data_IF_157352105863
#
_entry.id   IF_157352105863
#
_cell.length_a   1.000
_cell.length_b   1.000
_cell.length_c   1.000
_cell.angle_alpha   90.00
_cell.angle_beta   90.00
_cell.angle_gamma   90.00
#
_symmetry.space_group_name_H-M   'P 1'
#
loop_
_entity.id
_entity.type
_entity.pdbx_description
1 polymer ?
2 polymer ?
3 water ?
#
# COMPACT_ATOMS: atom_id res chain seq x y z
N UNK A 1 24.70 -11.53 -5.27
CA UNK A 1 25.18 -10.18 -5.68
C UNK A 1 25.11 -10.05 -7.20
N UNK A 2 24.19 -10.81 -7.79
CA UNK A 2 23.93 -10.80 -9.22
C UNK A 2 22.85 -9.74 -9.45
N UNK A 3 23.24 -8.60 -10.00
CA UNK A 3 22.32 -7.48 -10.22
C UNK A 3 21.29 -7.73 -11.32
N UNK A 4 20.04 -7.39 -11.02
CA UNK A 4 18.91 -7.55 -11.95
C UNK A 4 18.33 -6.16 -12.26
N UNK A 5 18.59 -5.67 -13.47
CA UNK A 5 18.13 -4.36 -13.88
C UNK A 5 16.88 -4.43 -14.75
N UNK A 6 15.84 -3.69 -14.34
CA UNK A 6 14.60 -3.65 -15.12
C UNK A 6 14.42 -2.29 -15.80
N UNK A 7 13.71 -2.30 -16.92
CA UNK A 7 13.47 -1.08 -17.68
C UNK A 7 12.16 -1.18 -18.43
N UNK A 8 11.34 -0.12 -18.36
CA UNK A 8 11.58 1.12 -17.63
C UNK A 8 11.18 0.96 -16.17
N UNK A 9 11.44 1.97 -15.34
CA UNK A 9 11.08 1.93 -13.93
C UNK A 9 9.59 2.12 -13.79
N UNK A 10 9.03 2.89 -14.71
CA UNK A 10 7.60 3.15 -14.71
C UNK A 10 7.08 3.12 -16.15
N UNK A 11 6.00 2.37 -16.37
CA UNK A 11 5.45 2.23 -17.70
C UNK A 11 3.98 2.65 -17.73
N UNK A 12 3.66 3.58 -18.62
CA UNK A 12 2.31 4.06 -18.76
C UNK A 12 1.73 3.51 -20.06
N UNK A 13 0.64 2.76 -19.96
CA UNK A 13 0.05 2.15 -21.15
C UNK A 13 -1.45 2.39 -21.27
N UNK A 14 -1.90 2.64 -22.49
CA UNK A 14 -3.32 2.87 -22.73
C UNK A 14 -4.07 1.53 -22.90
N UNK A 15 -5.12 1.34 -22.10
CA UNK A 15 -5.92 0.11 -22.15
C UNK A 15 -6.09 -0.46 -23.56
N UNK A 16 -5.90 -1.78 -23.69
CA UNK A 16 -6.05 -2.43 -24.97
C UNK A 16 -4.81 -2.55 -25.85
N UNK A 17 -3.73 -1.86 -25.50
CA UNK A 17 -2.50 -1.91 -26.27
C UNK A 17 -1.43 -2.77 -25.60
N UNK A 18 -0.47 -3.28 -26.39
CA UNK A 18 0.61 -4.11 -25.84
C UNK A 18 1.62 -3.35 -24.99
N UNK A 19 2.15 -4.02 -23.97
CA UNK A 19 3.16 -3.43 -23.08
C UNK A 19 4.37 -4.34 -23.02
N UNK A 20 5.53 -3.79 -22.76
CA UNK A 20 6.74 -4.57 -22.70
C UNK A 20 7.71 -4.10 -21.62
N UNK A 21 8.11 -5.04 -20.76
CA UNK A 21 9.03 -4.75 -19.67
C UNK A 21 10.31 -5.54 -19.92
N UNK A 22 11.44 -4.90 -19.70
CA UNK A 22 12.72 -5.55 -19.92
C UNK A 22 13.52 -5.84 -18.66
N UNK A 23 14.07 -7.05 -18.59
CA UNK A 23 14.87 -7.47 -17.46
C UNK A 23 16.24 -7.91 -17.98
N UNK A 24 17.29 -7.55 -17.26
CA UNK A 24 18.63 -7.91 -17.69
C UNK A 24 19.56 -8.12 -16.51
N UNK A 25 20.23 -9.27 -16.49
CA UNK A 25 21.17 -9.61 -15.41
C UNK A 25 22.63 -9.37 -15.76
N UNK A 26 23.44 -9.28 -14.72
CA UNK A 26 24.87 -9.06 -14.85
C UNK A 26 25.59 -10.34 -15.31
N UNK A 27 24.94 -11.49 -15.15
CA UNK A 27 25.53 -12.75 -15.57
C UNK A 27 24.47 -13.66 -16.17
N UNK A 28 24.90 -14.55 -17.05
CA UNK A 28 23.98 -15.48 -17.69
C UNK A 28 23.16 -16.24 -16.65
N UNK A 29 21.88 -16.45 -16.95
CA UNK A 29 21.01 -17.18 -16.03
C UNK A 29 20.77 -18.59 -16.55
N UNK A 30 21.53 -18.97 -17.56
CA UNK A 30 21.43 -20.30 -18.14
C UNK A 30 22.21 -21.20 -17.21
N UNK A 31 21.60 -22.30 -16.81
CA UNK A 31 22.24 -23.23 -15.88
C UNK A 31 22.88 -24.43 -16.57
N UNK A 32 23.70 -25.14 -15.82
CA UNK A 32 24.40 -26.32 -16.35
C UNK A 32 23.46 -27.42 -16.86
N UNK A 33 22.28 -27.55 -16.28
CA UNK A 33 21.37 -28.58 -16.74
C UNK A 33 20.60 -28.15 -17.97
N UNK A 34 20.98 -27.00 -18.52
CA UNK A 34 20.33 -26.48 -19.71
C UNK A 34 19.06 -25.66 -19.48
N UNK A 35 18.68 -25.49 -18.22
CA UNK A 35 17.47 -24.72 -17.88
C UNK A 35 17.77 -23.33 -17.33
N UNK A 36 16.93 -22.37 -17.71
CA UNK A 36 17.08 -20.99 -17.26
C UNK A 36 16.07 -20.66 -16.16
N UNK A 37 16.57 -20.30 -14.98
CA UNK A 37 15.71 -20.00 -13.84
C UNK A 37 15.41 -18.52 -13.68
N UNK A 38 14.44 -18.05 -14.44
CA UNK A 38 14.00 -16.68 -14.39
C UNK A 38 12.49 -16.68 -14.29
N UNK A 39 11.97 -15.90 -13.33
CA UNK A 39 10.54 -15.80 -13.11
C UNK A 39 10.09 -14.34 -13.12
N UNK A 40 8.80 -14.13 -13.34
CA UNK A 40 8.21 -12.80 -13.36
C UNK A 40 7.10 -12.74 -12.30
N UNK A 41 7.23 -11.80 -11.35
CA UNK A 41 6.20 -11.65 -10.32
C UNK A 41 5.39 -10.40 -10.60
N UNK A 42 4.17 -10.38 -10.09
CA UNK A 42 3.30 -9.23 -10.22
C UNK A 42 2.72 -8.98 -8.84
N UNK A 43 2.72 -7.72 -8.42
CA UNK A 43 2.16 -7.35 -7.13
C UNK A 43 1.16 -6.21 -7.31
N UNK A 44 -0.12 -6.54 -7.17
CA UNK A 44 -1.16 -5.52 -7.31
C UNK A 44 -1.21 -4.73 -6.00
N UNK A 45 -1.72 -3.50 -6.05
CA UNK A 45 -1.78 -2.72 -4.81
C UNK A 45 -2.50 -3.48 -3.70
N UNK A 46 -1.95 -3.39 -2.50
CA UNK A 46 -2.54 -4.05 -1.34
C UNK A 46 -2.46 -5.57 -1.34
N UNK A 47 -1.59 -6.13 -2.16
CA UNK A 47 -1.50 -7.57 -2.20
C UNK A 47 -0.08 -8.08 -2.27
N UNK A 48 0.06 -9.39 -2.19
CA UNK A 48 1.36 -10.06 -2.22
C UNK A 48 1.86 -10.30 -3.63
N UNK A 49 3.17 -10.47 -3.77
CA UNK A 49 3.75 -10.72 -5.09
C UNK A 49 3.16 -12.04 -5.55
N UNK A 50 2.93 -12.17 -6.85
CA UNK A 50 2.37 -13.40 -7.40
C UNK A 50 3.14 -13.81 -8.64
N UNK A 51 3.67 -15.04 -8.67
CA UNK A 51 4.43 -15.49 -9.83
C UNK A 51 3.49 -15.68 -11.02
N UNK A 52 3.93 -15.17 -12.17
CA UNK A 52 3.15 -15.27 -13.41
C UNK A 52 3.88 -16.14 -14.41
N UNK A 53 5.20 -16.16 -14.33
CA UNK A 53 5.99 -16.93 -15.28
C UNK A 53 7.25 -17.53 -14.67
N UNK A 54 7.50 -18.80 -14.99
CA UNK A 54 8.71 -19.48 -14.53
C UNK A 54 9.43 -20.07 -15.74
N UNK A 55 10.72 -20.38 -15.61
CA UNK A 55 11.50 -20.92 -16.72
C UNK A 55 11.28 -20.02 -17.92
N UNK A 56 11.46 -18.73 -17.68
CA UNK A 56 11.32 -17.64 -18.64
C UNK A 56 10.09 -17.54 -19.57
N UNK A 57 9.43 -18.64 -19.86
CA UNK A 57 8.25 -18.58 -20.74
C UNK A 57 7.07 -19.41 -20.30
N UNK A 58 7.26 -20.27 -19.31
CA UNK A 58 6.18 -21.12 -18.83
C UNK A 58 5.19 -20.32 -17.99
N UNK A 59 3.93 -20.36 -18.40
CA UNK A 59 2.87 -19.65 -17.69
C UNK A 59 2.46 -20.39 -16.43
N UNK A 60 2.03 -19.64 -15.42
CA UNK A 60 1.59 -20.24 -14.19
C UNK A 60 0.10 -20.47 -14.27
N UNK A 61 -0.40 -21.38 -13.45
CA UNK A 61 -1.81 -21.72 -13.43
C UNK A 61 -2.67 -20.47 -13.24
N UNK A 62 -3.62 -20.28 -14.15
CA UNK A 62 -4.52 -19.14 -14.06
C UNK A 62 -4.04 -17.85 -14.67
N UNK A 63 -2.80 -17.82 -15.15
CA UNK A 63 -2.29 -16.62 -15.75
C UNK A 63 -2.81 -16.53 -17.18
N UNK A 64 -3.38 -15.37 -17.54
CA UNK A 64 -3.95 -15.06 -18.86
C UNK A 64 -3.04 -15.25 -20.07
N UNK A 65 -3.64 -15.70 -21.17
CA UNK A 65 -2.95 -15.92 -22.44
C UNK A 65 -2.19 -14.66 -22.85
N UNK A 66 -2.68 -13.51 -22.40
CA UNK A 66 -2.08 -12.22 -22.70
C UNK A 66 -0.58 -12.11 -22.40
N UNK A 67 -0.18 -12.60 -21.23
CA UNK A 67 1.21 -12.52 -20.84
C UNK A 67 2.08 -13.50 -21.61
N UNK A 68 3.29 -13.07 -21.91
CA UNK A 68 4.23 -13.86 -22.67
C UNK A 68 5.64 -13.59 -22.18
N UNK A 69 6.42 -14.64 -22.05
CA UNK A 69 7.79 -14.47 -21.60
C UNK A 69 8.79 -14.98 -22.61
N UNK A 70 9.90 -14.25 -22.76
CA UNK A 70 10.95 -14.67 -23.68
C UNK A 70 12.28 -14.12 -23.18
N UNK A 71 13.38 -14.60 -23.75
CA UNK A 71 14.69 -14.14 -23.33
C UNK A 71 15.65 -15.29 -23.34
N UNK A 72 16.92 -15.01 -23.02
CA UNK A 72 17.94 -16.05 -23.01
C UNK A 72 19.25 -15.44 -22.50
N UNK A 73 19.98 -16.19 -21.69
CA UNK A 73 21.25 -15.69 -21.17
C UNK A 73 21.10 -14.55 -20.19
N UNK A 74 21.22 -13.32 -20.67
CA UNK A 74 21.13 -12.14 -19.81
C UNK A 74 20.04 -11.14 -20.19
N UNK A 75 19.16 -11.50 -21.12
CA UNK A 75 18.10 -10.59 -21.52
C UNK A 75 16.79 -11.30 -21.71
N UNK A 76 15.84 -10.92 -20.86
CA UNK A 76 14.50 -11.50 -20.83
C UNK A 76 13.51 -10.37 -21.00
N UNK A 77 12.33 -10.70 -21.52
CA UNK A 77 11.30 -9.71 -21.74
C UNK A 77 9.93 -10.27 -21.41
N UNK A 78 9.12 -9.44 -20.77
CA UNK A 78 7.75 -9.81 -20.43
C UNK A 78 6.90 -8.97 -21.35
N UNK A 79 6.11 -9.61 -22.21
CA UNK A 79 5.26 -8.86 -23.12
C UNK A 79 3.80 -9.10 -22.79
N UNK A 80 3.04 -8.03 -22.66
CA UNK A 80 1.60 -8.17 -22.40
C UNK A 80 0.95 -7.81 -23.73
N UNK A 81 0.31 -8.79 -24.36
CA UNK A 81 -0.35 -8.61 -25.65
C UNK A 81 -1.33 -7.45 -25.68
N UNK A 82 -2.21 -7.38 -24.69
CA UNK A 82 -3.19 -6.30 -24.59
C UNK A 82 -3.42 -6.03 -23.12
N UNK A 83 -3.14 -4.80 -22.69
CA UNK A 83 -3.29 -4.45 -21.28
C UNK A 83 -4.73 -4.20 -20.86
N UNK A 84 -5.01 -4.49 -19.60
CA UNK A 84 -6.33 -4.30 -19.03
C UNK A 84 -6.18 -3.64 -17.67
N UNK A 85 -7.29 -3.21 -17.07
CA UNK A 85 -7.23 -2.57 -15.76
C UNK A 85 -6.69 -3.51 -14.70
N UNK A 86 -7.01 -4.79 -14.81
CA UNK A 86 -6.56 -5.78 -13.83
C UNK A 86 -5.05 -6.04 -13.89
N UNK A 87 -4.33 -5.27 -14.70
CA UNK A 87 -2.88 -5.45 -14.83
C UNK A 87 -2.08 -4.38 -14.12
N UNK A 88 -2.78 -3.52 -13.39
CA UNK A 88 -2.11 -2.45 -12.66
C UNK A 88 -1.33 -3.09 -11.51
N UNK A 89 -0.10 -2.60 -11.29
CA UNK A 89 0.73 -3.13 -10.23
C UNK A 89 2.21 -3.00 -10.54
N UNK A 90 3.04 -3.71 -9.78
CA UNK A 90 4.49 -3.69 -9.99
C UNK A 90 4.94 -5.05 -10.49
N UNK A 91 5.79 -5.05 -11.51
CA UNK A 91 6.30 -6.27 -12.10
C UNK A 91 7.78 -6.46 -11.77
N UNK A 92 8.10 -7.61 -11.19
CA UNK A 92 9.48 -7.91 -10.85
C UNK A 92 9.96 -9.16 -11.57
N UNK A 93 11.25 -9.20 -11.86
CA UNK A 93 11.81 -10.38 -12.46
C UNK A 93 12.77 -10.93 -11.40
N UNK A 94 12.67 -12.24 -11.17
CA UNK A 94 13.52 -12.89 -10.17
C UNK A 94 14.48 -13.84 -10.85
N UNK A 95 15.58 -14.12 -10.17
CA UNK A 95 16.60 -15.02 -10.69
C UNK A 95 16.93 -16.07 -9.66
N UNK A 96 16.77 -17.34 -10.03
CA UNK A 96 17.06 -18.43 -9.12
C UNK A 96 18.12 -19.39 -9.62
N UNK A 97 19.11 -18.85 -10.33
CA UNK A 97 20.18 -19.66 -10.90
C UNK A 97 21.45 -19.57 -10.07
N UNK A 98 21.81 -18.36 -9.66
CA UNK A 98 23.02 -18.17 -8.86
C UNK A 98 22.71 -17.55 -7.49
N UNK A 99 23.13 -18.24 -6.45
CA UNK A 99 22.93 -17.83 -5.06
C UNK A 99 23.68 -16.55 -4.65
N UNK A 100 22.99 -15.61 -3.98
CA UNK A 100 21.59 -15.62 -3.56
C UNK A 100 20.57 -15.21 -4.63
N UNK A 101 19.34 -15.68 -4.44
CA UNK A 101 18.26 -15.35 -5.35
C UNK A 101 18.08 -13.84 -5.23
N UNK A 102 17.96 -13.16 -6.36
CA UNK A 102 17.78 -11.71 -6.37
C UNK A 102 16.63 -11.26 -7.26
N UNK A 103 16.11 -10.06 -6.98
CA UNK A 103 14.99 -9.49 -7.71
C UNK A 103 15.36 -8.21 -8.44
N UNK A 104 14.57 -7.86 -9.45
CA UNK A 104 14.79 -6.61 -10.15
C UNK A 104 14.09 -5.51 -9.37
N UNK A 105 14.41 -4.25 -9.65
CA UNK A 105 13.79 -3.14 -8.94
C UNK A 105 12.28 -3.07 -9.03
N UNK A 106 11.72 -3.72 -10.06
CA UNK A 106 10.28 -3.73 -10.24
C UNK A 106 9.87 -2.64 -11.19
N UNK A 107 8.84 -2.90 -11.98
CA UNK A 107 8.37 -1.89 -12.93
C UNK A 107 6.91 -1.60 -12.62
N UNK A 108 6.61 -0.33 -12.41
CA UNK A 108 5.27 0.07 -12.08
C UNK A 108 4.54 0.38 -13.38
N UNK A 109 3.42 -0.31 -13.57
CA UNK A 109 2.61 -0.11 -14.76
C UNK A 109 1.45 0.80 -14.40
N UNK A 110 1.29 1.88 -15.15
CA UNK A 110 0.22 2.84 -14.92
C UNK A 110 -0.64 2.91 -16.17
N UNK A 111 -1.95 2.97 -16.00
CA UNK A 111 -2.85 3.05 -17.15
C UNK A 111 -3.04 4.49 -17.65
N UNK A 112 -2.72 4.72 -18.92
CA UNK A 112 -2.89 6.05 -19.52
C UNK A 112 -4.40 6.27 -19.69
N UNK A 113 -4.89 7.35 -19.10
CA UNK A 113 -6.31 7.66 -19.08
C UNK A 113 -6.69 9.01 -19.68
N UNK A 114 -7.99 9.22 -19.79
CA UNK A 114 -8.51 10.48 -20.30
C UNK A 114 -8.45 11.45 -19.12
N UNK A 115 -7.98 12.66 -19.36
CA UNK A 115 -7.89 13.69 -18.32
C UNK A 115 -9.19 13.90 -17.55
N UNK A 116 -9.07 14.08 -16.24
CA UNK A 116 -10.21 14.28 -15.37
C UNK A 116 -9.91 15.33 -14.33
N UNK A 117 -10.85 16.27 -14.15
CA UNK A 117 -10.70 17.33 -13.16
C UNK A 117 -11.15 16.79 -11.81
N UNK A 118 -10.40 17.09 -10.75
CA UNK A 118 -10.75 16.59 -9.42
C UNK A 118 -12.05 17.17 -8.87
N UNK A 119 -12.74 16.36 -8.08
CA UNK A 119 -13.95 16.84 -7.43
C UNK A 119 -13.44 17.24 -6.06
N UNK A 120 -13.54 18.52 -5.75
CA UNK A 120 -13.02 19.03 -4.49
C UNK A 120 -14.05 19.30 -3.38
N UNK A 121 -13.74 18.82 -2.19
CA UNK A 121 -14.60 19.03 -1.02
C UNK A 121 -13.73 19.39 0.18
N UNK A 122 -14.17 20.37 0.96
CA UNK A 122 -13.39 20.84 2.10
C UNK A 122 -14.17 20.70 3.41
N UNK A 123 -13.48 20.23 4.45
CA UNK A 123 -14.11 20.00 5.74
C UNK A 123 -13.55 20.75 6.93
N UNK A 124 -14.41 21.50 7.64
CA UNK A 124 -14.02 22.27 8.82
C UNK A 124 -13.62 21.27 9.90
N UNK A 125 -12.95 21.73 10.96
CA UNK A 125 -12.56 20.79 12.00
C UNK A 125 -13.84 20.28 12.67
N UNK A 126 -13.80 19.09 13.24
CA UNK A 126 -14.98 18.57 13.91
C UNK A 126 -14.93 19.10 15.33
N UNK A 127 -16.09 19.49 15.86
CA UNK A 127 -16.16 20.02 17.21
C UNK A 127 -15.49 19.07 18.20
N UNK A 128 -15.54 17.78 17.91
CA UNK A 128 -14.95 16.79 18.79
C UNK A 128 -13.45 16.97 18.90
N UNK A 129 -12.80 17.41 17.82
CA UNK A 129 -11.36 17.60 17.84
C UNK A 129 -10.99 18.91 18.52
N UNK A 130 -11.70 19.97 18.15
CA UNK A 130 -11.45 21.29 18.72
C UNK A 130 -11.38 21.19 20.24
N UNK A 131 -12.21 20.30 20.79
CA UNK A 131 -12.23 20.09 22.22
C UNK A 131 -10.86 19.72 22.75
N UNK A 132 -10.09 18.94 21.99
CA UNK A 132 -8.75 18.54 22.42
C UNK A 132 -7.75 19.67 22.21
N UNK A 133 -8.23 20.78 21.65
CA UNK A 133 -7.36 21.91 21.41
C UNK A 133 -6.59 21.81 20.11
N UNK A 134 -7.06 20.95 19.21
CA UNK A 134 -6.40 20.82 17.93
C UNK A 134 -7.41 21.13 16.85
N UNK A 135 -6.93 21.50 15.67
CA UNK A 135 -7.82 21.82 14.56
C UNK A 135 -7.22 21.41 13.22
N UNK A 136 -7.75 20.35 12.62
CA UNK A 136 -7.27 19.88 11.34
C UNK A 136 -8.30 20.19 10.27
N UNK A 137 -7.90 20.91 9.23
CA UNK A 137 -8.80 21.24 8.14
C UNK A 137 -8.46 20.25 7.04
N UNK A 138 -9.45 19.53 6.54
CA UNK A 138 -9.21 18.53 5.50
C UNK A 138 -9.76 18.91 4.14
N UNK A 139 -9.04 18.50 3.10
CA UNK A 139 -9.49 18.79 1.74
C UNK A 139 -9.27 17.55 0.88
N UNK A 140 -10.33 17.08 0.24
CA UNK A 140 -10.25 15.89 -0.60
C UNK A 140 -10.43 16.26 -2.08
N UNK A 141 -9.50 15.79 -2.90
CA UNK A 141 -9.55 16.02 -4.34
C UNK A 141 -9.63 14.63 -4.97
N UNK A 142 -10.86 14.18 -5.19
CA UNK A 142 -11.12 12.86 -5.73
C UNK A 142 -11.16 12.67 -7.25
N UNK A 143 -10.86 11.44 -7.66
CA UNK A 143 -10.86 10.98 -9.04
C UNK A 143 -10.45 11.97 -10.15
N UNK A 144 -9.14 12.20 -10.28
CA UNK A 144 -8.62 13.11 -11.31
C UNK A 144 -7.46 12.47 -12.05
N UNK A 145 -7.11 13.03 -13.21
CA UNK A 145 -6.00 12.52 -14.01
C UNK A 145 -5.52 13.58 -15.00
N UNK A 146 -4.20 13.70 -15.19
CA UNK A 146 -3.12 12.91 -14.58
C UNK A 146 -2.94 13.13 -13.09
N UNK A 147 -1.83 12.59 -12.58
CA UNK A 147 -1.49 12.70 -11.16
C UNK A 147 -0.93 14.06 -10.80
N UNK A 148 -0.50 14.81 -11.83
CA UNK A 148 0.06 16.15 -11.64
C UNK A 148 -0.99 17.05 -11.00
N UNK A 149 -0.93 17.20 -9.68
CA UNK A 149 -1.91 18.04 -9.00
C UNK A 149 -1.22 18.92 -7.96
N UNK A 150 -1.63 20.18 -7.87
CA UNK A 150 -1.03 21.09 -6.93
C UNK A 150 -2.04 21.75 -5.98
N UNK A 151 -1.87 21.53 -4.68
CA UNK A 151 -2.77 22.10 -3.67
C UNK A 151 -2.14 23.26 -2.91
N UNK A 152 -2.96 24.22 -2.53
CA UNK A 152 -2.46 25.37 -1.81
C UNK A 152 -3.53 25.88 -0.84
N UNK A 153 -3.11 26.15 0.39
CA UNK A 153 -4.06 26.65 1.38
C UNK A 153 -3.95 28.14 1.58
N UNK A 154 -5.07 28.76 1.95
CA UNK A 154 -5.13 30.19 2.20
C UNK A 154 -6.05 30.45 3.39
N UNK A 155 -5.52 31.09 4.41
CA UNK A 155 -6.30 31.44 5.58
C UNK A 155 -6.42 32.95 5.55
N UNK A 156 -7.64 33.45 5.42
CA UNK A 156 -7.89 34.88 5.33
C UNK A 156 -7.09 35.50 4.19
N UNK A 157 -7.16 34.85 3.02
CA UNK A 157 -6.49 35.34 1.83
C UNK A 157 -4.99 35.11 1.68
N UNK A 158 -4.29 34.90 2.79
CA UNK A 158 -2.84 34.70 2.75
C UNK A 158 -2.43 33.23 2.77
N UNK A 159 -1.50 32.86 1.90
CA UNK A 159 -1.03 31.49 1.80
C UNK A 159 -0.31 30.98 3.06
N UNK A 160 -0.54 29.71 3.39
CA UNK A 160 0.10 29.07 4.53
C UNK A 160 0.70 27.75 4.03
N UNK A 161 2.00 27.53 4.27
CA UNK A 161 2.65 26.32 3.80
C UNK A 161 3.02 25.28 4.85
N UNK A 162 3.32 25.74 6.07
CA UNK A 162 3.68 24.82 7.13
C UNK A 162 2.45 24.17 7.77
N UNK A 163 2.60 22.91 8.19
CA UNK A 163 1.50 22.19 8.82
C UNK A 163 0.59 21.43 7.86
N UNK A 164 1.09 21.15 6.66
CA UNK A 164 0.33 20.44 5.64
C UNK A 164 0.82 19.02 5.39
N UNK A 165 -0.11 18.07 5.36
CA UNK A 165 0.21 16.67 5.10
C UNK A 165 -0.57 16.22 3.88
N UNK A 166 0.14 15.91 2.80
CA UNK A 166 -0.51 15.47 1.57
C UNK A 166 -0.34 13.98 1.41
N UNK A 167 -1.34 13.33 0.85
CA UNK A 167 -1.29 11.88 0.65
C UNK A 167 -2.03 11.49 -0.64
N UNK A 168 -1.32 10.83 -1.54
CA UNK A 168 -1.88 10.39 -2.81
C UNK A 168 -2.22 8.92 -2.71
N UNK A 169 -3.13 8.44 -3.56
CA UNK A 169 -3.49 7.02 -3.57
C UNK A 169 -2.94 6.38 -4.84
N UNK A 170 -2.94 5.05 -4.88
CA UNK A 170 -2.48 4.32 -6.04
C UNK A 170 -3.54 4.48 -7.12
N UNK A 171 -3.16 4.33 -8.38
CA UNK A 171 -4.14 4.47 -9.44
C UNK A 171 -5.30 3.53 -9.19
N UNK A 172 -6.51 4.07 -9.31
CA UNK A 172 -7.75 3.34 -9.09
C UNK A 172 -7.88 2.29 -10.20
N UNK A 173 -7.84 1.02 -9.82
CA UNK A 173 -7.98 -0.06 -10.80
C UNK A 173 -9.36 -0.09 -11.46
N UNK A 174 -10.28 0.72 -10.95
CA UNK A 174 -11.64 0.77 -11.48
C UNK A 174 -11.84 1.83 -12.57
N UNK A 175 -11.40 3.06 -12.31
CA UNK A 175 -11.57 4.11 -13.30
C UNK A 175 -10.24 4.73 -13.74
N UNK A 176 -9.14 4.21 -13.19
CA UNK A 176 -7.80 4.67 -13.52
C UNK A 176 -7.48 6.10 -13.14
N UNK A 177 -8.09 6.59 -12.06
CA UNK A 177 -7.83 7.95 -11.61
C UNK A 177 -7.04 7.94 -10.31
N UNK A 178 -6.69 9.13 -9.83
CA UNK A 178 -5.97 9.25 -8.57
C UNK A 178 -6.79 10.14 -7.63
N UNK A 179 -6.49 10.05 -6.34
CA UNK A 179 -7.16 10.87 -5.34
C UNK A 179 -6.11 11.36 -4.35
N UNK A 180 -6.30 12.56 -3.83
CA UNK A 180 -5.34 13.14 -2.91
C UNK A 180 -6.00 13.71 -1.67
N UNK A 181 -5.27 13.64 -0.55
CA UNK A 181 -5.78 14.17 0.71
C UNK A 181 -4.80 15.21 1.24
N UNK A 182 -5.33 16.39 1.55
CA UNK A 182 -4.52 17.47 2.07
C UNK A 182 -5.08 17.94 3.41
N UNK A 183 -4.27 17.79 4.45
CA UNK A 183 -4.70 18.18 5.79
C UNK A 183 -3.85 19.32 6.36
N UNK A 184 -4.51 20.42 6.71
CA UNK A 184 -3.83 21.57 7.30
C UNK A 184 -4.12 21.60 8.81
N UNK A 185 -3.12 21.31 9.64
CA UNK A 185 -3.34 21.29 11.09
C UNK A 185 -2.87 22.55 11.82
N UNK A 186 -3.76 23.11 12.61
CA UNK A 186 -3.49 24.31 13.39
C UNK A 186 -3.89 24.01 14.83
N UNK A 187 -3.55 24.89 15.74
CA UNK A 187 -3.92 24.70 17.12
C UNK A 187 -5.33 25.24 17.24
N UNK A 188 -5.95 24.97 18.38
CA UNK A 188 -7.29 25.46 18.63
C UNK A 188 -7.30 26.98 18.53
N UNK A 189 -6.34 27.62 19.19
CA UNK A 189 -6.27 29.08 19.17
C UNK A 189 -6.09 29.74 17.82
N UNK A 190 -5.09 29.34 17.05
CA UNK A 190 -4.88 29.95 15.75
C UNK A 190 -6.11 29.77 14.85
N UNK A 191 -6.74 28.60 14.90
CA UNK A 191 -7.92 28.37 14.07
C UNK A 191 -9.01 29.40 14.40
N UNK A 192 -9.17 29.70 15.69
CA UNK A 192 -10.19 30.64 16.13
C UNK A 192 -9.83 32.11 15.91
N UNK A 193 -8.63 32.39 15.42
CA UNK A 193 -8.23 33.76 15.19
C UNK A 193 -8.48 34.16 13.74
N UNK A 194 -8.75 33.18 12.88
CA UNK A 194 -8.98 33.44 11.47
C UNK A 194 -10.34 32.95 11.05
N UNK A 195 -10.90 33.48 9.95
CA UNK A 195 -12.23 33.07 9.54
C UNK A 195 -12.40 32.47 8.15
N UNK A 196 -11.56 32.84 7.21
CA UNK A 196 -11.72 32.32 5.85
C UNK A 196 -10.68 31.25 5.47
N UNK A 197 -11.15 30.01 5.32
CA UNK A 197 -10.25 28.91 4.95
C UNK A 197 -10.47 28.44 3.52
N UNK A 198 -9.41 28.45 2.73
CA UNK A 198 -9.53 28.05 1.33
C UNK A 198 -8.55 26.98 0.88
N UNK A 199 -9.09 26.04 0.12
CA UNK A 199 -8.34 24.93 -0.43
C UNK A 199 -8.35 25.23 -1.94
N UNK A 200 -7.18 25.40 -2.50
CA UNK A 200 -7.03 25.75 -3.91
C UNK A 200 -6.23 24.71 -4.67
N UNK A 201 -6.74 24.29 -5.83
CA UNK A 201 -6.04 23.29 -6.60
C UNK A 201 -5.85 23.71 -8.04
N UNK A 202 -4.65 23.45 -8.56
CA UNK A 202 -4.31 23.77 -9.93
C UNK A 202 -3.98 22.46 -10.64
N UNK A 203 -4.69 22.19 -11.73
CA UNK A 203 -4.50 20.94 -12.47
C UNK A 203 -4.55 21.18 -13.97
N UNK A 204 -3.92 20.29 -14.73
CA UNK A 204 -3.89 20.38 -16.19
C UNK A 204 -5.27 20.56 -16.80
N UNK A 205 -6.30 20.06 -16.11
CA UNK A 205 -7.67 20.14 -16.59
C UNK A 205 -8.29 21.52 -16.75
N UNK A 206 -7.77 22.53 -16.05
CA UNK A 206 -8.34 23.87 -16.19
C UNK A 206 -7.30 24.97 -16.17
N UNK A 207 -7.65 26.07 -16.81
CA UNK A 207 -6.78 27.24 -16.91
C UNK A 207 -6.74 28.00 -15.58
N UNK A 208 -7.89 28.07 -14.92
CA UNK A 208 -8.02 28.75 -13.65
C UNK A 208 -8.21 27.66 -12.58
N UNK A 209 -7.59 27.84 -11.40
CA UNK A 209 -7.68 26.88 -10.29
C UNK A 209 -9.08 26.61 -9.76
N UNK A 210 -9.26 25.42 -9.18
CA UNK A 210 -10.52 25.02 -8.58
C UNK A 210 -10.45 25.45 -7.11
N UNK A 211 -11.45 26.20 -6.65
CA UNK A 211 -11.43 26.67 -5.27
C UNK A 211 -12.59 26.19 -4.41
N UNK A 212 -12.29 25.88 -3.16
CA UNK A 212 -13.31 25.46 -2.19
C UNK A 212 -12.94 26.09 -0.86
N UNK A 213 -13.88 26.75 -0.20
CA UNK A 213 -13.56 27.37 1.07
C UNK A 213 -14.76 27.44 1.97
N UNK A 214 -14.56 27.96 3.17
CA UNK A 214 -15.65 28.09 4.13
C UNK A 214 -15.29 29.14 5.15
N UNK A 215 -16.29 29.68 5.82
CA UNK A 215 -16.02 30.68 6.83
C UNK A 215 -16.29 30.04 8.19
N UNK A 216 -15.33 30.15 9.09
CA UNK A 216 -15.45 29.56 10.41
C UNK A 216 -16.69 29.99 11.18
N UNK A 217 -17.12 31.24 11.01
CA UNK A 217 -18.27 31.78 11.71
C UNK A 217 -19.63 31.32 11.20
N UNK A 218 -19.67 30.79 9.99
CA UNK A 218 -20.93 30.37 9.38
C UNK A 218 -21.50 29.02 9.73
N UNK A 219 -20.85 28.28 10.62
CA UNK A 219 -21.36 26.97 11.01
C UNK A 219 -20.54 26.35 12.13
N UNK B 1 -7.03 -27.07 -0.24
CA UNK B 1 -6.34 -25.77 -0.55
C UNK B 1 -5.06 -25.57 0.25
N UNK B 2 -4.01 -25.08 -0.40
CA UNK B 2 -2.72 -24.82 0.25
C UNK B 2 -2.68 -23.40 0.80
N UNK B 3 -1.89 -23.17 1.84
CA UNK B 3 -1.83 -21.83 2.41
C UNK B 3 -0.76 -21.59 3.46
N UNK B 4 -0.10 -20.43 3.35
CA UNK B 4 0.94 -20.03 4.29
C UNK B 4 0.46 -18.77 5.01
N UNK B 5 0.82 -18.62 6.27
CA UNK B 5 0.42 -17.44 7.04
C UNK B 5 1.43 -17.04 8.09
N UNK B 6 1.80 -15.76 8.07
CA UNK B 6 2.77 -15.22 9.02
C UNK B 6 2.09 -14.68 10.28
N UNK B 7 2.77 -14.84 11.42
CA UNK B 7 2.28 -14.36 12.71
C UNK B 7 3.49 -13.87 13.47
N UNK B 8 3.30 -12.89 14.34
CA UNK B 8 4.42 -12.34 15.10
C UNK B 8 4.17 -10.88 15.42
N UNK B 9 5.03 -10.24 16.23
CA UNK B 9 4.88 -8.83 16.61
C UNK B 9 4.89 -7.91 15.41
N UNK B 10 4.24 -6.77 15.57
CA UNK B 10 4.19 -5.79 14.50
C UNK B 10 5.13 -4.68 14.91
N UNK B 11 5.44 -4.66 16.20
CA UNK B 11 6.32 -3.64 16.73
C UNK B 11 7.46 -4.32 17.45
N UNK B 12 8.67 -3.83 17.21
CA UNK B 12 9.85 -4.38 17.85
C UNK B 12 10.83 -3.26 18.10
N UNK B 13 11.50 -3.32 19.26
CA UNK B 13 12.47 -2.30 19.62
C UNK B 13 13.79 -2.58 18.94
N UNK B 14 14.54 -1.51 18.62
CA UNK B 14 15.83 -1.75 17.98
C UNK B 14 16.69 -2.51 18.99
N UNK B 15 17.56 -3.39 18.48
CA UNK B 15 18.44 -4.20 19.33
C UNK B 15 17.76 -5.49 19.77
N UNK B 16 16.44 -5.50 19.81
CA UNK B 16 15.71 -6.70 20.19
C UNK B 16 15.91 -7.75 19.11
N UNK B 17 15.23 -8.88 19.27
CA UNK B 17 15.30 -9.97 18.33
C UNK B 17 13.92 -10.19 17.72
N UNK B 18 13.86 -10.13 16.40
CA UNK B 18 12.60 -10.32 15.69
C UNK B 18 12.30 -11.82 15.63
N UNK B 19 11.05 -12.20 15.86
CA UNK B 19 10.65 -13.61 15.81
C UNK B 19 9.31 -13.79 15.10
N UNK B 20 9.32 -14.39 13.92
CA UNK B 20 8.08 -14.60 13.16
C UNK B 20 7.79 -16.07 12.96
N UNK B 21 6.50 -16.39 12.81
CA UNK B 21 6.07 -17.75 12.59
C UNK B 21 5.26 -17.82 11.31
N UNK B 22 5.48 -18.88 10.54
CA UNK B 22 4.76 -19.11 9.31
C UNK B 22 4.16 -20.48 9.47
N UNK B 23 2.85 -20.55 9.36
CA UNK B 23 2.12 -21.80 9.50
C UNK B 23 1.64 -22.21 8.12
N UNK B 24 1.80 -23.49 7.80
CA UNK B 24 1.39 -24.02 6.50
C UNK B 24 0.30 -25.05 6.67
N UNK B 25 -0.75 -24.96 5.87
CA UNK B 25 -1.87 -25.90 5.95
C UNK B 25 -2.23 -26.40 4.56
N UNK B 26 -2.26 -27.72 4.40
CA UNK B 26 -2.61 -28.28 3.10
C UNK B 26 -1.44 -28.96 2.45
N UNK B 27 -0.31 -28.98 3.15
CA UNK B 27 0.88 -29.62 2.64
C UNK B 27 1.89 -29.75 3.76
N UNK B 28 2.65 -30.83 3.74
CA UNK B 28 3.65 -31.08 4.75
C UNK B 28 5.00 -30.46 4.40
N UNK B 29 5.50 -29.58 5.26
CA UNK B 29 6.78 -28.94 5.00
C UNK B 29 7.93 -29.97 5.00
N UNK B 30 7.63 -31.23 5.28
CA UNK B 30 8.67 -32.27 5.27
C UNK B 30 8.66 -33.09 3.98
N UNK B 31 7.53 -33.06 3.27
CA UNK B 31 7.39 -33.79 2.01
C UNK B 31 8.39 -33.32 0.96
N UNK B 32 8.13 -32.17 0.34
CA UNK B 32 9.03 -31.64 -0.68
C UNK B 32 9.10 -30.11 -0.66
N UNK B 33 10.06 -29.56 -1.39
CA UNK B 33 10.25 -28.11 -1.52
C UNK B 33 11.13 -27.44 -0.46
N UNK B 34 11.40 -26.15 -0.69
CA UNK B 34 12.18 -25.32 0.22
C UNK B 34 11.23 -24.24 0.68
N UNK B 35 11.26 -23.94 1.97
CA UNK B 35 10.36 -22.91 2.52
C UNK B 35 11.18 -21.66 2.81
N UNK B 36 10.71 -20.53 2.28
CA UNK B 36 11.44 -19.27 2.39
C UNK B 36 10.81 -18.11 3.17
N UNK B 37 11.68 -17.20 3.57
CA UNK B 37 11.32 -15.96 4.25
C UNK B 37 11.88 -14.86 3.36
N UNK B 38 11.00 -13.99 2.89
CA UNK B 38 11.40 -12.88 2.02
C UNK B 38 10.85 -11.60 2.62
N UNK B 39 11.56 -10.49 2.45
CA UNK B 39 11.03 -9.24 2.98
C UNK B 39 11.01 -8.13 1.94
N UNK B 40 9.98 -7.30 2.04
CA UNK B 40 9.80 -6.17 1.13
C UNK B 40 9.96 -4.87 1.90
N UNK B 41 10.94 -4.07 1.49
CA UNK B 41 11.21 -2.81 2.14
C UNK B 41 10.31 -1.72 1.60
N UNK B 42 9.98 -0.71 2.43
CA UNK B 42 9.14 0.36 1.89
C UNK B 42 9.99 0.92 0.75
N UNK B 43 9.37 1.13 -0.40
CA UNK B 43 10.11 1.61 -1.55
C UNK B 43 10.00 0.50 -2.57
N UNK B 44 9.54 -0.66 -2.09
CA UNK B 44 9.31 -1.87 -2.89
C UNK B 44 10.42 -2.88 -3.15
N UNK B 45 11.67 -2.59 -2.78
CA UNK B 45 12.70 -3.58 -3.05
C UNK B 45 12.48 -4.83 -2.20
N UNK B 46 12.56 -6.00 -2.86
CA UNK B 46 12.38 -7.28 -2.20
C UNK B 46 13.75 -7.85 -1.86
N UNK B 47 13.80 -8.68 -0.82
CA UNK B 47 15.06 -9.28 -0.42
C UNK B 47 14.87 -10.67 0.13
N UNK B 48 15.37 -11.65 -0.63
CA UNK B 48 15.30 -13.04 -0.26
C UNK B 48 16.20 -13.14 0.98
N UNK B 49 15.68 -13.74 2.05
CA UNK B 49 16.44 -13.83 3.30
C UNK B 49 17.09 -15.18 3.55
N UNK B 50 16.30 -16.24 3.42
CA UNK B 50 16.83 -17.57 3.68
C UNK B 50 15.76 -18.62 3.51
N UNK B 51 16.12 -19.88 3.71
CA UNK B 51 15.18 -20.99 3.59
C UNK B 51 15.56 -22.17 4.48
N UNK B 52 14.66 -23.15 4.51
CA UNK B 52 14.88 -24.39 5.23
C UNK B 52 14.18 -25.38 4.34
N UNK B 53 14.90 -26.43 3.97
CA UNK B 53 14.36 -27.46 3.09
C UNK B 53 13.52 -28.47 3.85
N UNK B 54 12.74 -29.25 3.12
CA UNK B 54 11.90 -30.27 3.74
C UNK B 54 12.77 -31.30 4.44
N UNK B 55 14.09 -31.17 4.25
CA UNK B 55 15.07 -32.08 4.84
C UNK B 55 15.69 -31.54 6.12
N UNK B 56 15.48 -30.26 6.40
CA UNK B 56 16.03 -29.68 7.60
C UNK B 56 17.26 -28.81 7.36
N UNK B 57 17.75 -28.80 6.13
CA UNK B 57 18.92 -27.98 5.84
C UNK B 57 18.50 -26.55 5.52
N UNK B 58 19.36 -25.60 5.85
CA UNK B 58 19.06 -24.20 5.63
C UNK B 58 20.08 -23.46 4.77
N UNK B 59 19.61 -22.39 4.15
CA UNK B 59 20.47 -21.55 3.33
C UNK B 59 20.14 -20.12 3.67
N UNK B 60 21.16 -19.29 3.89
CA UNK B 60 20.91 -17.90 4.25
C UNK B 60 21.60 -16.88 3.34
N UNK B 61 20.96 -15.74 3.20
CA UNK B 61 21.52 -14.66 2.39
C UNK B 61 22.78 -14.14 3.10
N UNK B 62 23.93 -14.17 2.41
CA UNK B 62 25.23 -13.72 2.90
C UNK B 62 25.21 -12.46 3.77
N UNK B 63 24.50 -11.44 3.30
CA UNK B 63 24.41 -10.18 4.04
C UNK B 63 23.67 -10.33 5.37
N UNK B 64 23.00 -11.45 5.57
CA UNK B 64 22.27 -11.68 6.81
C UNK B 64 22.90 -12.75 7.70
N UNK B 65 23.63 -13.68 7.07
CA UNK B 65 24.28 -14.80 7.77
C UNK B 65 24.55 -14.56 9.26
N UNK B 66 25.37 -13.57 9.55
CA UNK B 66 25.74 -13.25 10.91
C UNK B 66 24.63 -13.24 11.97
N UNK B 67 23.39 -12.94 11.57
CA UNK B 67 22.31 -12.84 12.55
C UNK B 67 20.97 -13.50 12.22
N UNK B 68 20.92 -14.36 11.22
CA UNK B 68 19.65 -14.97 10.87
C UNK B 68 19.58 -16.45 11.27
N UNK B 69 18.36 -16.91 11.53
CA UNK B 69 18.16 -18.30 11.91
C UNK B 69 16.77 -18.74 11.49
N UNK B 70 16.70 -19.90 10.87
CA UNK B 70 15.43 -20.45 10.44
C UNK B 70 15.35 -21.88 10.94
N UNK B 71 14.34 -22.17 11.74
CA UNK B 71 14.18 -23.51 12.28
C UNK B 71 12.75 -23.89 12.00
N UNK B 72 12.34 -25.07 12.46
CA UNK B 72 10.98 -25.52 12.23
C UNK B 72 10.46 -26.42 13.35
N UNK B 73 9.16 -26.71 13.28
CA UNK B 73 8.50 -27.60 14.21
C UNK B 73 7.65 -28.48 13.30
N UNK B 74 8.27 -29.54 12.80
CA UNK B 74 7.61 -30.48 11.90
C UNK B 74 6.31 -31.07 12.44
N UNK B 75 6.16 -31.07 13.76
CA UNK B 75 4.95 -31.61 14.36
C UNK B 75 3.81 -30.61 14.30
N UNK B 76 4.12 -29.33 14.16
CA UNK B 76 3.11 -28.28 14.07
C UNK B 76 3.02 -27.79 12.64
N UNK B 77 3.97 -28.22 11.81
CA UNK B 77 4.02 -27.85 10.41
C UNK B 77 4.18 -26.35 10.25
N UNK B 78 5.14 -25.77 10.96
CA UNK B 78 5.40 -24.34 10.87
C UNK B 78 6.88 -24.07 11.05
N UNK B 79 7.43 -23.16 10.25
CA UNK B 79 8.84 -22.81 10.38
C UNK B 79 8.94 -21.37 10.88
N UNK B 80 10.00 -21.10 11.64
CA UNK B 80 10.19 -19.79 12.25
C UNK B 80 11.37 -19.00 11.73
N UNK B 81 11.28 -17.68 11.82
CA UNK B 81 12.36 -16.80 11.42
C UNK B 81 12.81 -16.00 12.64
N UNK B 82 14.09 -15.97 12.90
CA UNK B 82 14.62 -15.20 14.00
C UNK B 82 15.76 -14.32 13.51
N UNK B 83 15.60 -13.01 13.65
CA UNK B 83 16.62 -12.07 13.22
C UNK B 83 17.10 -11.32 14.46
N UNK B 84 18.40 -11.19 14.62
CA UNK B 84 18.92 -10.51 15.80
C UNK B 84 19.43 -9.09 15.59
N UNK B 85 19.54 -8.36 16.70
CA UNK B 85 20.02 -6.98 16.71
C UNK B 85 19.40 -6.17 15.60
N UNK B 86 18.07 -6.14 15.60
CA UNK B 86 17.34 -5.41 14.59
C UNK B 86 17.53 -3.91 14.77
N UNK B 87 17.60 -3.22 13.64
CA UNK B 87 17.76 -1.77 13.64
C UNK B 87 16.54 -1.23 12.91
N UNK B 88 16.40 0.09 12.87
CA UNK B 88 15.24 0.64 12.18
C UNK B 88 15.29 0.31 10.69
N UNK B 89 16.43 -0.17 10.21
CA UNK B 89 16.56 -0.53 8.81
C UNK B 89 15.95 -1.90 8.53
N UNK B 90 15.40 -2.51 9.57
CA UNK B 90 14.77 -3.82 9.43
C UNK B 90 13.26 -3.75 9.33
N UNK B 91 12.73 -2.52 9.32
CA UNK B 91 11.30 -2.30 9.17
C UNK B 91 10.96 -2.74 7.76
N UNK B 92 9.98 -3.62 7.63
CA UNK B 92 9.61 -4.11 6.33
C UNK B 92 8.44 -5.06 6.47
N UNK B 93 7.89 -5.50 5.35
CA UNK B 93 6.79 -6.46 5.36
C UNK B 93 7.48 -7.79 5.20
N UNK B 94 7.22 -8.74 6.09
CA UNK B 94 7.84 -10.05 5.97
C UNK B 94 6.83 -11.05 5.43
N UNK B 95 7.26 -11.79 4.42
CA UNK B 95 6.43 -12.79 3.76
C UNK B 95 7.13 -14.13 3.89
N UNK B 96 6.35 -15.21 3.90
CA UNK B 96 6.95 -16.55 3.89
C UNK B 96 6.42 -17.14 2.61
N UNK B 97 7.28 -17.80 1.85
CA UNK B 97 6.85 -18.38 0.59
C UNK B 97 7.54 -19.69 0.31
N UNK B 98 6.89 -20.49 -0.51
CA UNK B 98 7.45 -21.78 -0.89
C UNK B 98 7.21 -21.90 -2.39
N UNK B 99 8.24 -22.35 -3.10
CA UNK B 99 8.13 -22.48 -4.54
C UNK B 99 9.29 -23.29 -5.11
N UNK B 100 9.12 -23.71 -6.36
CA UNK B 100 10.13 -24.46 -7.06
C UNK B 100 10.28 -23.74 -8.41
N UNK B 101 11.50 -23.33 -8.75
CA UNK B 101 11.73 -22.64 -10.01
C UNK B 101 11.55 -23.56 -11.20
N UNK B 102 11.19 -24.81 -10.95
CA UNK B 102 11.01 -25.76 -12.01
C UNK B 102 9.55 -26.21 -12.13
N UNK B 103 8.99 -26.69 -11.04
CA UNK B 103 7.62 -27.15 -11.10
C UNK B 103 6.67 -25.96 -11.16
N UNK B 104 5.38 -26.23 -10.98
CA UNK B 104 4.35 -25.20 -11.03
C UNK B 104 3.96 -24.81 -9.60
N UNK B 105 4.67 -25.37 -8.63
CA UNK B 105 4.36 -25.09 -7.23
C UNK B 105 4.89 -23.72 -6.80
N UNK B 106 3.96 -22.86 -6.38
CA UNK B 106 4.30 -21.52 -5.92
C UNK B 106 3.21 -20.97 -4.99
N UNK B 107 3.60 -20.60 -3.78
CA UNK B 107 2.68 -20.06 -2.80
C UNK B 107 3.36 -19.02 -1.92
N UNK B 108 2.67 -17.90 -1.72
CA UNK B 108 3.15 -16.81 -0.90
C UNK B 108 2.14 -16.56 0.22
N UNK B 109 2.64 -16.11 1.36
CA UNK B 109 1.76 -15.79 2.47
C UNK B 109 1.13 -14.43 2.20
N UNK B 110 0.46 -13.86 3.20
CA UNK B 110 -0.16 -12.55 3.01
C UNK B 110 0.80 -11.44 3.40
N UNK B 111 1.80 -11.80 4.20
CA UNK B 111 2.78 -10.82 4.63
C UNK B 111 2.34 -10.17 5.93
N UNK B 112 3.30 -9.75 6.72
CA UNK B 112 3.02 -9.10 7.99
C UNK B 112 3.98 -7.92 8.08
N UNK B 113 3.45 -6.76 8.45
CA UNK B 113 4.27 -5.57 8.55
C UNK B 113 5.00 -5.57 9.90
N UNK B 114 6.28 -5.26 9.85
CA UNK B 114 7.10 -5.21 11.05
C UNK B 114 7.83 -3.86 11.12
N UNK B 115 7.54 -3.11 12.18
CA UNK B 115 8.12 -1.81 12.40
C UNK B 115 9.09 -1.90 13.57
N UNK B 116 10.31 -1.41 13.36
CA UNK B 116 11.33 -1.41 14.42
C UNK B 116 11.40 0.02 14.90
N UNK B 117 11.12 0.25 16.19
CA UNK B 117 11.15 1.60 16.70
C UNK B 117 11.01 1.70 18.21
N UNK B 118 11.51 2.80 18.76
CA UNK B 118 11.45 3.07 20.19
C UNK B 118 10.08 3.63 20.56
N UNK B 119 9.44 4.32 19.62
CA UNK B 119 8.13 4.92 19.84
C UNK B 119 7.19 3.93 20.52
N UNK B 120 6.22 4.44 21.28
CA UNK B 120 5.29 3.56 21.97
C UNK B 120 3.93 3.48 21.30
N UNK B 121 3.32 2.29 21.36
CA UNK B 121 2.01 2.08 20.77
C UNK B 121 1.05 3.15 21.29
N UNK B 122 0.29 3.74 20.37
CA UNK B 122 -0.68 4.78 20.74
C UNK B 122 -1.96 4.63 19.94
N UNK B 123 -3.11 4.49 20.64
CA UNK B 123 -4.39 4.35 19.95
C UNK B 123 -4.70 5.60 19.14
N UNK B 124 -5.45 5.46 18.04
CA UNK B 124 -5.79 6.61 17.22
C UNK B 124 -6.98 7.40 17.72
N UNK B 125 -7.10 8.62 17.21
CA UNK B 125 -8.22 9.49 17.53
C UNK B 125 -9.01 9.50 16.23
N UNK B 126 -10.33 9.36 16.33
CA UNK B 126 -11.13 9.38 15.12
C UNK B 126 -12.15 10.50 15.15
N UNK B 127 -12.20 11.25 14.06
CA UNK B 127 -13.13 12.39 13.95
C UNK B 127 -13.91 12.31 12.64
N UNK B 128 -15.23 12.52 12.72
CA UNK B 128 -16.11 12.49 11.57
C UNK B 128 -16.00 13.80 10.81
N UNK B 129 -15.92 13.70 9.49
CA UNK B 129 -15.82 14.89 8.66
C UNK B 129 -17.12 15.12 7.90
N UNK B 130 -17.94 16.04 8.39
CA UNK B 130 -19.20 16.36 7.72
C UNK B 130 -19.04 17.67 6.94
N UNK B 131 -19.88 17.88 5.92
CA UNK B 131 -19.81 19.11 5.12
C UNK B 131 -20.05 20.32 6.03
N UNK B 132 -19.83 21.51 5.50
CA UNK B 132 -20.04 22.72 6.31
C UNK B 132 -21.36 23.32 5.92
N UNK B 133 -21.78 22.97 4.71
CA UNK B 133 -23.01 23.41 4.07
C UNK B 133 -22.81 23.00 2.61
N UNK B 134 -21.89 22.05 2.42
CA UNK B 134 -21.55 21.51 1.09
C UNK B 134 -22.75 20.85 0.43
N UNK B 135 -23.35 19.86 1.08
CA UNK B 135 -24.52 19.17 0.54
C UNK B 135 -25.56 20.23 0.17
N UNK B 136 -25.59 20.58 -1.12
CA UNK B 136 -26.50 21.61 -1.60
C UNK B 136 -27.15 21.27 -2.93
N UNK B 137 -26.30 21.12 -3.94
CA UNK B 137 -26.78 20.83 -5.29
C UNK B 137 -26.47 19.42 -5.79
N UNK B 138 -25.29 19.24 -6.39
CA UNK B 138 -24.88 17.94 -6.93
C UNK B 138 -25.53 16.75 -6.22
N UNK B 139 -25.85 15.72 -7.00
CA UNK B 139 -26.49 14.52 -6.48
C UNK B 139 -25.60 13.64 -5.60
N UNK B 140 -24.32 14.00 -5.50
CA UNK B 140 -23.38 13.26 -4.67
C UNK B 140 -22.95 14.05 -3.45
N UNK B 141 -22.57 13.34 -2.40
CA UNK B 141 -22.11 13.95 -1.15
C UNK B 141 -20.85 13.23 -0.70
N UNK B 142 -19.81 13.97 -0.35
CA UNK B 142 -18.60 13.33 0.12
C UNK B 142 -18.49 13.54 1.62
N UNK B 143 -18.19 12.45 2.33
CA UNK B 143 -18.03 12.49 3.78
C UNK B 143 -16.64 11.98 4.08
N UNK B 144 -16.27 11.94 5.36
CA UNK B 144 -14.94 11.49 5.68
C UNK B 144 -14.68 11.16 7.13
N UNK B 145 -13.51 10.58 7.37
CA UNK B 145 -13.07 10.20 8.70
C UNK B 145 -11.59 10.52 8.84
N UNK B 146 -11.23 11.14 9.95
CA UNK B 146 -9.84 11.48 10.19
C UNK B 146 -9.30 10.57 11.30
N UNK B 147 -8.27 9.82 10.99
CA UNK B 147 -7.65 8.91 11.94
C UNK B 147 -6.26 9.47 12.24
N UNK B 148 -6.10 10.12 13.39
CA UNK B 148 -4.78 10.66 13.68
C UNK B 148 -4.24 10.43 15.08
N UNK B 149 -2.91 10.40 15.14
CA UNK B 149 -2.23 10.22 16.40
C UNK B 149 -1.98 8.80 16.81
N UNK B 150 -2.01 7.85 15.86
CA UNK B 150 -1.79 6.46 16.22
C UNK B 150 -0.40 5.96 15.86
N UNK B 151 -0.06 4.79 16.40
CA UNK B 151 1.21 4.15 16.18
C UNK B 151 1.17 2.77 16.81
N UNK B 152 1.65 1.74 16.09
CA UNK B 152 2.23 1.83 14.75
C UNK B 152 1.18 1.44 13.70
N UNK B 153 1.64 1.20 12.48
CA UNK B 153 0.74 0.79 11.41
C UNK B 153 0.36 -0.67 11.67
N UNK B 154 -0.81 -1.09 11.20
CA UNK B 154 -1.75 -0.25 10.45
C UNK B 154 -3.10 -0.15 11.14
N UNK B 155 -4.04 0.51 10.47
CA UNK B 155 -5.40 0.62 10.98
C UNK B 155 -6.28 0.15 9.85
N UNK B 156 -7.46 -0.35 10.16
CA UNK B 156 -8.38 -0.80 9.13
C UNK B 156 -9.61 0.08 9.16
N UNK B 157 -9.92 0.71 8.04
CA UNK B 157 -11.08 1.56 7.98
C UNK B 157 -12.14 0.97 7.05
N UNK B 158 -13.39 1.04 7.50
CA UNK B 158 -14.51 0.53 6.72
C UNK B 158 -15.64 1.54 6.88
N UNK B 159 -16.68 1.37 6.08
CA UNK B 159 -17.86 2.23 6.15
C UNK B 159 -19.07 1.31 6.24
N UNK B 160 -19.87 1.51 7.29
CA UNK B 160 -21.04 0.69 7.52
C UNK B 160 -20.66 -0.78 7.56
N UNK B 161 -19.54 -1.08 8.20
CA UNK B 161 -19.06 -2.46 8.34
C UNK B 161 -18.78 -3.22 7.05
N UNK B 162 -18.51 -2.50 5.97
CA UNK B 162 -18.25 -3.17 4.71
C UNK B 162 -19.48 -3.01 3.83
N UNK B 163 -20.61 -2.80 4.48
CA UNK B 163 -21.87 -2.62 3.78
C UNK B 163 -21.68 -1.61 2.64
N UNK B 164 -20.82 -0.63 2.87
CA UNK B 164 -20.56 0.43 1.89
C UNK B 164 -19.10 0.44 1.46
N UNK B 165 -18.86 0.33 0.16
CA UNK B 165 -17.50 0.31 -0.39
C UNK B 165 -17.44 0.90 -1.78
N UNK B 166 -18.61 0.92 -2.42
CA UNK B 166 -18.79 1.42 -3.78
C UNK B 166 -17.86 2.56 -4.16
N UNK B 167 -17.92 3.66 -3.39
CA UNK B 167 -17.07 4.80 -3.71
C UNK B 167 -16.22 5.29 -2.55
N UNK B 168 -15.35 4.41 -2.07
CA UNK B 168 -14.48 4.73 -0.94
C UNK B 168 -13.01 4.87 -1.35
N UNK B 169 -12.36 5.91 -0.84
CA UNK B 169 -10.94 6.14 -1.11
C UNK B 169 -10.30 6.29 0.27
N UNK B 170 -9.47 5.33 0.67
CA UNK B 170 -8.80 5.41 1.96
C UNK B 170 -7.35 5.78 1.73
N UNK B 171 -6.97 6.97 2.20
CA UNK B 171 -5.63 7.48 1.99
C UNK B 171 -4.52 6.92 2.86
N UNK B 172 -3.32 6.70 2.26
CA UNK B 172 -2.15 6.16 2.92
C UNK B 172 -1.70 7.04 4.09
N UNK B 173 -1.39 6.40 5.21
CA UNK B 173 -0.96 7.11 6.42
C UNK B 173 0.33 7.90 6.23
N UNK B 174 0.41 9.06 6.88
CA UNK B 174 1.62 9.88 6.82
C UNK B 174 2.19 9.94 8.23
N UNK B 175 3.50 9.80 8.34
CA UNK B 175 4.19 9.82 9.63
C UNK B 175 4.61 11.25 9.86
N UNK B 176 4.05 11.86 10.90
CA UNK B 176 4.34 13.24 11.21
C UNK B 176 4.56 13.42 12.71
N UNK B 177 5.81 13.23 13.16
CA UNK B 177 6.15 13.37 14.56
C UNK B 177 5.98 12.07 15.36
N UNK B 178 6.56 10.99 14.85
CA UNK B 178 6.49 9.68 15.50
C UNK B 178 5.05 9.19 15.67
N UNK B 179 4.14 9.75 14.89
CA UNK B 179 2.73 9.37 14.92
C UNK B 179 2.15 9.43 13.51
N UNK B 180 1.17 8.58 13.25
CA UNK B 180 0.54 8.52 11.94
C UNK B 180 -0.78 9.22 11.87
N UNK B 181 -1.08 9.75 10.69
CA UNK B 181 -2.35 10.41 10.41
C UNK B 181 -2.82 9.84 9.07
N UNK B 182 -4.09 9.47 9.02
CA UNK B 182 -4.69 8.90 7.82
C UNK B 182 -6.12 9.40 7.68
N UNK B 183 -6.64 9.38 6.46
CA UNK B 183 -8.00 9.84 6.22
C UNK B 183 -8.70 8.95 5.22
N UNK B 184 -10.03 8.97 5.24
CA UNK B 184 -10.79 8.14 4.32
C UNK B 184 -12.04 8.89 3.91
N UNK B 185 -12.26 8.99 2.60
CA UNK B 185 -13.46 9.68 2.11
C UNK B 185 -14.43 8.69 1.45
N UNK B 186 -15.71 9.01 1.54
CA UNK B 186 -16.77 8.19 0.96
C UNK B 186 -17.78 9.11 0.29
N UNK B 187 -18.11 8.83 -0.96
CA UNK B 187 -19.07 9.65 -1.70
C UNK B 187 -20.34 8.84 -1.93
N UNK B 188 -21.46 9.39 -1.48
CA UNK B 188 -22.75 8.74 -1.64
C UNK B 188 -23.74 9.69 -2.31
N UNK B 189 -24.80 9.16 -2.94
CA UNK B 189 -25.75 10.07 -3.56
C UNK B 189 -26.40 10.90 -2.44
N UNK B 190 -26.97 12.05 -2.80
CA UNK B 190 -27.58 12.92 -1.81
C UNK B 190 -28.81 12.34 -1.14
N UNK B 191 -29.18 11.12 -1.52
CA UNK B 191 -30.34 10.44 -0.96
C UNK B 191 -30.01 9.69 0.35
N UNK B 192 -28.85 9.02 0.41
CA UNK B 192 -28.47 8.29 1.62
C UNK B 192 -28.25 9.18 2.85
N UNK B 193 -27.36 10.17 2.71
CA UNK B 193 -27.05 11.08 3.81
C UNK B 193 -27.84 12.36 3.62
N UNK B 194 -28.37 12.95 4.71
CA UNK B 194 -28.28 12.46 6.09
C UNK B 194 -29.46 11.54 6.44
N UNK B 195 -30.23 11.18 5.41
CA UNK B 195 -31.42 10.33 5.53
C UNK B 195 -31.10 9.01 6.23
N UNK B 196 -30.39 8.15 5.52
CA UNK B 196 -30.00 6.87 6.09
C UNK B 196 -28.53 6.97 6.55
N UNK B 197 -28.28 6.53 7.79
CA UNK B 197 -26.98 6.54 8.47
C UNK B 197 -25.70 6.09 7.75
N UNK B 198 -24.63 6.83 7.99
CA UNK B 198 -23.31 6.48 7.43
C UNK B 198 -22.31 6.50 8.58
N UNK B 199 -21.64 5.38 8.77
CA UNK B 199 -20.66 5.19 9.85
C UNK B 199 -19.29 4.75 9.33
N UNK B 200 -18.24 5.21 9.98
CA UNK B 200 -16.92 4.80 9.57
C UNK B 200 -16.39 4.01 10.76
N UNK B 201 -15.94 2.79 10.49
CA UNK B 201 -15.44 1.91 11.52
C UNK B 201 -13.94 1.91 11.47
N UNK B 202 -13.30 2.06 12.61
CA UNK B 202 -11.85 2.08 12.62
C UNK B 202 -11.28 1.09 13.64
N UNK B 203 -10.32 0.30 13.20
CA UNK B 203 -9.71 -0.69 14.07
C UNK B 203 -8.21 -0.57 14.07
N UNK B 204 -7.64 -0.42 15.25
CA UNK B 204 -6.20 -0.35 15.37
C UNK B 204 -5.75 -1.55 16.18
N UNK B 205 -5.40 -2.65 15.51
CA UNK B 205 -4.94 -3.90 16.13
C UNK B 205 -3.97 -3.75 17.31
N UNK B 206 -2.80 -3.17 17.05
CA UNK B 206 -1.81 -2.98 18.11
C UNK B 206 -2.37 -2.51 19.43
N UNK B 207 -3.36 -1.61 19.39
CA UNK B 207 -3.94 -1.08 20.61
C UNK B 207 -5.27 -1.69 20.95
N UNK B 208 -5.63 -2.78 20.28
CA UNK B 208 -6.91 -3.44 20.53
C UNK B 208 -8.00 -2.37 20.56
N UNK B 209 -8.04 -1.56 19.51
CA UNK B 209 -9.02 -0.49 19.42
C UNK B 209 -10.09 -0.74 18.38
N UNK B 210 -11.32 -0.42 18.75
CA UNK B 210 -12.45 -0.60 17.86
C UNK B 210 -13.32 0.62 18.07
N UNK B 211 -13.40 1.49 17.07
CA UNK B 211 -14.21 2.68 17.22
C UNK B 211 -15.11 2.93 16.02
N UNK B 212 -16.36 3.25 16.30
CA UNK B 212 -17.34 3.55 15.26
C UNK B 212 -17.75 5.00 15.42
N UNK B 213 -17.83 5.72 14.32
CA UNK B 213 -18.22 7.12 14.41
C UNK B 213 -19.28 7.41 13.36
N UNK B 214 -20.43 7.90 13.79
CA UNK B 214 -21.47 8.20 12.83
C UNK B 214 -21.19 9.61 12.32
N UNK B 215 -21.48 9.84 11.04
CA UNK B 215 -21.25 11.15 10.44
C UNK B 215 -22.57 11.91 10.49
N UNK B 216 -22.77 12.64 11.58
CA UNK B 216 -23.97 13.43 11.76
C UNK B 216 -23.65 14.86 11.35
N UNK B 217 -24.60 15.54 10.70
CA UNK B 217 -24.38 16.93 10.25
C UNK B 217 -24.27 17.95 11.37
N UNK B 218 -23.61 19.07 11.06
CA UNK B 218 -23.47 20.17 12.02
C UNK B 218 -24.71 21.04 11.82
N UNK B 219 -25.28 21.52 12.91
CA UNK B 219 -26.47 22.35 12.81
C UNK B 219 -26.14 23.77 12.33
N UNK B 220 -24.91 24.19 12.59
CA UNK B 220 -24.40 25.52 12.23
C UNK B 220 -24.59 26.56 13.33
#
# INVERSE_FOLDING_TARGET
DVQMTQTPLTLSVTIGQPASISCESSQSLLYSNGKTYLNWLLQRPGQSPKRLIYLVSKLDSGVPDRFTGSGSGTDFTLRISRVEAEDLGVYYCVQGTHFPRTFGGGTKLEIKRADAAPTVSIFPPSSEQLTSGGASVVCFLNNFYPKDINVKWKIDGSERQNGVLNSWTDQDSKDSTYSMSSTLTLTKDEYERHNSYTCEATHKTSTSPIVKSFNRNEC
GVQLQESGPGLVKPSQSLSLTCTVTGYSITSDYAWNWIRQFPGNKLEWMGYITYSGSTGYNPSLKSRISITRDTSKNQFFLQLNSVTTEDTATYYCASYDDYTWFTYWGQGTLVTVSAAKTTPPSVYPLAPGSAAQTNSMVTLGCLVKGYFPEPVTVTWNSGSLSSGVHTFPAVLQSDLYTLSSSVTVPSSPRPSETVTCNVAHPASSTKVDKKIVPRDC
#
